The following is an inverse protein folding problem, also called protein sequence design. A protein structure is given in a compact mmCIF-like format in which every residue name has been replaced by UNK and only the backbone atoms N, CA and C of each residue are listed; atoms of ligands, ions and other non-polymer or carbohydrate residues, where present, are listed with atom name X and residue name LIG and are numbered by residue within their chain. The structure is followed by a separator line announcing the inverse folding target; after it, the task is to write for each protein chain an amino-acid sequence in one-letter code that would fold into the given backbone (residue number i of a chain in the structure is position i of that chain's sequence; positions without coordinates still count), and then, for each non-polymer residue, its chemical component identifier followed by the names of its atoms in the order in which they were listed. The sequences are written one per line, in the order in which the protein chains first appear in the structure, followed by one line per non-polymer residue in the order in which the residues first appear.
data_IF_031659562187
#
_entry.id   IF_031659562187
#
_cell.length_a   1.000
_cell.length_b   1.000
_cell.length_c   1.000
_cell.angle_alpha   90.00
_cell.angle_beta   90.00
_cell.angle_gamma   90.00
#
_symmetry.space_group_name_H-M   'P 1'
#
loop_
_entity.id
_entity.type
_entity.pdbx_description
1 polymer ?
#
# COMPACT_ATOMS: atom_id res chain seq x y z
N UNK A 1 12.60 31.00 20.60
CA UNK A 1 12.35 29.81 21.07
C UNK A 1 11.43 29.32 19.77
N UNK A 2 11.48 28.06 19.04
CA UNK A 2 10.93 28.29 18.08
C UNK A 2 9.28 27.29 18.88
N UNK A 3 8.02 27.95 19.02
CA UNK A 3 6.95 27.45 19.03
C UNK A 3 6.62 25.96 18.57
N UNK A 4 6.42 24.80 19.37
CA UNK A 4 6.28 23.79 18.73
C UNK A 4 4.79 24.02 18.41
N UNK A 5 4.50 23.81 17.04
CA UNK A 5 3.36 23.70 16.42
C UNK A 5 3.13 22.61 16.62
N UNK A 6 1.28 22.76 17.49
CA UNK A 6 0.55 21.93 18.39
C UNK A 6 0.36 21.38 16.99
N UNK A 7 0.23 19.41 17.31
CA UNK A 7 -0.39 18.72 15.93
C UNK A 7 -1.46 18.71 16.35
N UNK A 8 -2.43 19.06 14.88
CA UNK A 8 -3.99 19.30 15.03
C UNK A 8 -3.85 17.43 15.55
N UNK A 9 -5.20 17.02 16.32
CA UNK A 9 -5.48 15.52 16.95
C UNK A 9 -6.55 15.72 16.71
N UNK A 10 -7.40 13.96 16.95
CA UNK A 10 -8.42 13.64 16.41
C UNK A 10 -9.47 14.40 17.53
N UNK A 11 -9.17 14.99 18.39
CA UNK A 11 -10.01 15.83 19.32
C UNK A 11 -10.65 16.41 18.86
N UNK A 12 -9.23 17.20 18.39
CA UNK A 12 -9.79 18.94 17.84
C UNK A 12 -10.94 18.52 16.45
N UNK A 13 -10.48 17.75 15.61
CA UNK A 13 -11.40 17.38 14.67
C UNK A 13 -12.91 17.33 15.43
N UNK A 14 -13.26 16.24 16.07
CA UNK A 14 -14.09 15.87 16.91
C UNK A 14 -15.05 16.90 17.62
N UNK A 15 -14.41 18.08 17.69
CA UNK A 15 -14.69 19.26 18.58
C UNK A 15 -15.61 20.35 17.13
N UNK A 16 -14.15 20.53 16.25
CA UNK A 16 -14.96 21.23 15.02
C UNK A 16 -16.00 20.68 14.22
N UNK A 17 -16.11 19.16 14.42
CA UNK A 17 -17.18 18.34 13.75
C UNK A 17 -18.43 18.39 14.25
N UNK A 18 -18.49 18.93 16.05
CA UNK A 18 -19.71 18.48 16.93
C UNK A 18 -20.26 17.41 16.79
N UNK A 19 -19.33 16.55 17.01
CA UNK A 19 -19.25 15.19 17.75
C UNK A 19 -18.26 14.40 18.57
N UNK A 20 -18.36 13.43 19.42
CA UNK A 20 -16.82 12.77 19.81
C UNK A 20 -16.09 12.11 19.26
N UNK A 21 -14.40 11.85 19.77
CA UNK A 21 -13.87 11.10 19.37
C UNK A 21 -13.96 9.94 18.68
N UNK A 22 -14.65 8.90 19.42
CA UNK A 22 -15.58 7.83 18.70
C UNK A 22 -16.21 7.72 17.91
N UNK A 23 -17.36 9.00 17.68
CA UNK A 23 -17.62 9.36 16.26
C UNK A 23 -17.00 9.73 15.31
N UNK A 24 -15.72 10.74 15.55
CA UNK A 24 -14.81 11.10 14.26
C UNK A 24 -14.19 10.08 14.37
N UNK A 25 -13.55 8.93 14.79
CA UNK A 25 -12.97 7.91 14.65
C UNK A 25 -13.37 6.74 14.27
N UNK A 26 -15.16 6.54 14.10
CA UNK A 26 -15.76 5.75 13.28
C UNK A 26 -16.02 6.41 12.12
N UNK A 27 -16.24 8.01 11.68
CA UNK A 27 -16.08 8.46 10.46
C UNK A 27 -14.89 8.28 9.67
N UNK A 28 -13.72 8.18 10.18
CA UNK A 28 -12.58 8.29 9.72
C UNK A 28 -12.03 6.54 9.36
N UNK A 29 -12.39 5.72 9.52
CA UNK A 29 -12.26 4.06 10.05
C UNK A 29 -13.71 3.79 9.37
N UNK A 30 -14.19 4.53 8.09
CA UNK A 30 -15.45 4.05 7.26
C UNK A 30 -16.30 3.06 7.41
N UNK A 31 -17.09 3.29 8.60
CA UNK A 31 -17.98 2.18 9.34
C UNK A 31 -19.26 2.89 8.82
N UNK A 32 -20.36 2.16 8.57
CA UNK A 32 -21.34 2.11 7.94
C UNK A 32 -22.77 2.60 9.12
N UNK A 33 -22.08 3.06 10.16
CA UNK A 33 -23.18 3.50 11.81
C UNK A 33 -23.01 4.90 11.70
N UNK A 34 -22.58 5.73 11.01
CA UNK A 34 -22.85 6.82 11.34
C UNK A 34 -23.39 7.77 9.95
N UNK A 35 -24.53 8.62 9.85
CA UNK A 35 -25.04 9.31 9.19
C UNK A 35 -24.15 9.92 7.89
N UNK A 36 -25.14 10.28 7.00
CA UNK A 36 -23.92 10.92 5.94
C UNK A 36 -24.07 12.33 6.54
N UNK A 37 -24.76 13.20 6.86
CA UNK A 37 -24.69 14.56 7.31
C UNK A 37 -23.24 14.34 8.29
N UNK A 38 -23.47 13.43 9.36
CA UNK A 38 -22.23 13.53 10.23
C UNK A 38 -20.89 13.48 9.86
N UNK A 39 -20.96 12.50 8.34
CA UNK A 39 -19.53 11.95 8.43
C UNK A 39 -19.29 13.15 7.10
N UNK A 40 -20.04 14.00 6.81
CA UNK A 40 -19.51 15.08 5.78
C UNK A 40 -19.39 16.56 6.76
N UNK A 41 -19.70 16.30 7.65
CA UNK A 41 -19.24 17.43 9.04
C UNK A 41 -17.54 16.91 9.03
N UNK A 42 -17.25 16.05 9.73
CA UNK A 42 -16.33 15.41 10.16
C UNK A 42 -14.96 15.18 8.79
N UNK A 43 -15.56 15.08 7.83
CA UNK A 43 -14.46 15.19 6.34
C UNK A 43 -13.85 16.97 6.08
N UNK A 44 -15.14 17.90 6.38
CA UNK A 44 -14.85 19.12 6.29
C UNK A 44 -13.68 19.63 7.59
N UNK A 45 -14.33 19.07 8.45
CA UNK A 45 -13.48 19.76 9.90
C UNK A 45 -12.15 19.19 9.44
N UNK A 46 -11.52 17.74 9.20
CA UNK A 46 -10.47 16.85 8.52
C UNK A 46 -9.99 18.07 7.97
N UNK A 47 -10.41 18.44 6.56
CA UNK A 47 -9.57 19.00 6.04
C UNK A 47 -9.39 20.56 6.11
N UNK A 48 -10.40 21.31 7.19
CA UNK A 48 -10.12 22.84 7.30
C UNK A 48 -8.82 22.66 8.66
N UNK A 49 -8.61 21.40 9.14
CA UNK A 49 -7.96 21.50 10.50
C UNK A 49 -6.47 21.10 9.59
N UNK A 50 -6.58 20.63 8.69
CA UNK A 50 -5.44 19.49 8.35
C UNK A 50 -4.91 18.37 8.83
N UNK A 51 -5.45 17.97 9.13
CA UNK A 51 -5.92 16.58 10.39
C UNK A 51 -5.19 15.67 9.27
N UNK A 52 -3.75 15.00 9.65
CA UNK A 52 -3.26 13.90 8.64
C UNK A 52 -3.72 12.39 9.59
N UNK A 53 -4.29 12.28 10.31
CA UNK A 53 -4.31 10.87 11.25
C UNK A 53 -2.88 10.66 11.70
N UNK A 54 -2.75 9.72 12.97
CA UNK A 54 -1.83 8.82 13.51
C UNK A 54 -1.90 7.66 12.45
N UNK A 55 -0.81 7.15 11.83
CA UNK A 55 -0.77 5.53 11.20
C UNK A 55 -0.86 5.02 12.61
N UNK A 56 -1.62 4.12 12.65
CA UNK A 56 -2.21 3.62 13.88
C UNK A 56 -1.75 2.82 14.11
N UNK A 57 -2.59 2.28 15.82
CA UNK A 57 -3.07 1.27 16.43
C UNK A 57 -4.09 1.02 16.25
N UNK A 58 -4.62 0.22 15.66
CA UNK A 58 -6.16 0.01 15.46
C UNK A 58 -6.46 0.01 13.70
N UNK A 59 -6.50 -1.46 12.88
CA UNK A 59 -6.85 -1.30 11.97
C UNK A 59 -7.62 -0.70 11.19
N UNK A 60 -7.43 0.26 10.12
CA UNK A 60 -8.84 0.59 9.41
C UNK A 60 -9.64 -1.04 8.50
N UNK A 61 -10.62 -0.68 8.51
CA UNK A 61 -11.25 -1.66 7.29
C UNK A 61 -10.51 -2.25 5.81
N UNK A 62 -10.60 -3.24 5.50
CA UNK A 62 -9.74 -3.19 4.18
C UNK A 62 -10.43 -2.63 3.07
N UNK A 63 -11.02 -1.41 2.65
CA UNK A 63 -12.17 -1.68 2.08
C UNK A 63 -11.37 0.13 1.29
N UNK A 64 -10.70 1.30 1.93
CA UNK A 64 -10.52 2.32 1.55
C UNK A 64 -9.21 2.58 1.49
N UNK A 65 -8.06 1.46 1.57
CA UNK A 65 -7.30 1.77 1.30
C UNK A 65 -6.58 1.24 -0.32
N UNK A 66 -6.05 2.16 -1.56
CA UNK A 66 -5.57 1.11 -2.63
C UNK A 66 -5.06 0.39 -2.27
N UNK A 67 -5.92 -0.04 -3.46
CA UNK A 67 -5.44 -1.79 -3.53
C UNK A 67 -3.37 -1.75 -3.34
N UNK A 68 -2.97 -2.93 -3.12
CA UNK A 68 -1.43 -2.81 -3.19
C UNK A 68 -0.90 -3.64 -4.25
N UNK A 69 0.40 -2.95 -4.86
CA UNK A 69 1.17 -4.02 -5.79
C UNK A 69 2.61 -3.74 -5.68
N UNK A 70 3.10 -4.86 -5.36
CA UNK A 70 4.67 -4.66 -5.13
C UNK A 70 5.65 -5.09 -6.45
N UNK A 71 6.05 -3.92 -6.38
CA UNK A 71 7.84 -4.32 -7.19
C UNK A 71 8.80 -4.54 -6.45
N UNK A 72 9.46 -5.85 -6.71
CA UNK A 72 10.51 -6.01 -6.26
C UNK A 72 11.60 -6.30 -7.16
N UNK A 73 13.05 -6.18 -7.06
CA UNK A 73 13.68 -5.49 -7.71
C UNK A 73 14.59 -5.83 -7.16
N UNK A 74 15.70 -6.83 -7.73
CA UNK A 74 17.26 -7.28 -7.18
C UNK A 74 18.03 -5.78 -7.00
N UNK A 75 17.61 -4.47 -7.42
CA UNK A 75 18.09 -3.32 -7.21
C UNK A 75 17.93 -2.16 -8.04
N UNK A 76 17.86 -1.25 -7.74
CA UNK A 76 17.05 0.41 -7.95
C UNK A 76 18.44 1.18 -8.73
N UNK A 77 19.44 0.22 -9.36
CA UNK A 77 20.60 1.32 -9.56
C UNK A 77 20.33 1.23 -11.14
N UNK A 78 20.41 2.03 -12.14
CA UNK A 78 20.80 1.72 -13.26
C UNK A 78 19.53 2.20 -14.23
N UNK A 79 19.43 2.67 -15.80
CA UNK A 79 18.68 2.75 -16.48
C UNK A 79 17.31 1.90 -16.51
N UNK A 80 17.33 -0.01 -16.74
CA UNK A 80 16.59 -0.17 -16.53
C UNK A 80 16.04 -0.43 -15.78
N UNK A 81 16.14 -0.53 -14.08
CA UNK A 81 15.05 -0.20 -13.01
C UNK A 81 14.62 1.12 -13.59
N UNK A 82 14.90 2.42 -13.95
CA UNK A 82 14.19 3.27 -13.94
C UNK A 82 12.97 3.16 -14.64
N UNK A 83 13.66 2.51 -16.07
CA UNK A 83 12.44 2.44 -17.01
C UNK A 83 10.91 1.19 -16.39
N UNK A 84 11.66 0.21 -15.85
CA UNK A 84 11.02 -0.66 -15.51
C UNK A 84 10.02 0.19 -14.07
N UNK A 85 10.30 1.07 -13.62
CA UNK A 85 10.10 1.54 -12.37
C UNK A 85 8.92 2.36 -13.12
N UNK A 86 9.26 3.36 -14.18
CA UNK A 86 7.96 4.19 -14.62
C UNK A 86 7.46 3.46 -15.23
N UNK A 87 6.93 2.54 -16.13
CA UNK A 87 5.84 1.52 -16.69
C UNK A 87 5.37 0.89 -15.80
N UNK A 88 5.58 0.46 -14.61
CA UNK A 88 5.40 -0.37 -13.19
C UNK A 88 4.04 0.73 -12.58
N UNK A 89 4.70 2.00 -12.59
CA UNK A 89 4.03 3.53 -11.93
C UNK A 89 3.00 3.62 -12.34
N UNK A 90 2.86 3.97 -13.88
CA UNK A 90 2.05 4.63 -14.74
C UNK A 90 0.85 3.28 -15.04
N UNK A 91 1.35 1.77 -15.24
CA UNK A 91 0.03 0.73 -14.77
C UNK A 91 -0.41 0.69 -13.63
N UNK A 92 -0.26 0.84 -12.53
CA UNK A 92 -0.63 1.54 -11.52
C UNK A 92 -1.34 2.27 -10.89
N UNK A 93 -1.16 3.53 -11.35
CA UNK A 93 -1.63 4.83 -11.79
C UNK A 93 -3.07 4.72 -12.28
N UNK A 94 -3.09 3.97 -13.54
CA UNK A 94 -4.09 3.90 -14.54
C UNK A 94 -5.07 2.57 -14.31
N UNK A 95 -4.33 1.91 -12.70
CA UNK A 95 -5.36 0.57 -12.48
C UNK A 95 -5.86 1.19 -10.94
N UNK A 96 -5.50 2.60 -10.03
CA UNK A 96 -5.96 3.26 -9.25
C UNK A 96 -5.39 2.01 -8.05
N UNK A 97 -4.48 1.54 -7.79
CA UNK A 97 -3.92 0.75 -7.54
C UNK A 97 -2.40 1.72 -7.06
N UNK A 98 -1.50 1.29 -5.04
CA UNK A 98 -0.33 2.06 -5.30
C UNK A 98 0.53 1.11 -5.10
N UNK A 99 1.50 1.82 -5.44
CA UNK A 99 3.41 0.66 -5.72
C UNK A 99 3.56 0.83 -4.34
N UNK A 100 3.84 -0.49 -4.37
CA UNK A 100 5.15 -0.64 -3.05
C UNK A 100 6.27 -0.76 -4.16
N UNK A 101 7.67 -0.35 -3.61
CA UNK A 101 8.76 -0.78 -4.50
C UNK A 101 9.67 -1.76 -3.21
N UNK A 102 10.16 -2.70 -3.39
CA UNK A 102 10.83 -3.76 -2.32
C UNK A 102 12.13 -4.11 -3.31
N UNK A 103 13.10 -4.01 -2.29
CA UNK A 103 14.71 -4.33 -2.82
C UNK A 103 15.29 -5.97 -2.42
N UNK A 104 15.31 -6.76 -3.09
CA UNK A 104 15.64 -8.42 -2.74
C UNK A 104 16.63 -7.90 -1.87
N UNK A 105 16.72 -8.50 -0.90
CA UNK A 105 17.97 -8.76 -0.71
C UNK A 105 18.39 -10.22 -0.38
N UNK A 106 19.95 -10.54 -0.65
CA UNK A 106 20.54 -11.98 -0.22
C UNK A 106 20.05 -12.87 0.81
N UNK A 107 19.25 -12.39 1.73
CA UNK A 107 18.80 -13.32 2.73
C UNK A 107 17.00 -13.70 2.39
N UNK A 108 16.97 -13.05 1.32
CA UNK A 108 15.58 -13.98 0.86
C UNK A 108 14.11 -13.29 1.39
N UNK A 109 14.44 -12.35 2.65
CA UNK A 109 13.34 -11.48 3.67
C UNK A 109 12.71 -10.95 2.92
N UNK A 110 12.94 -10.47 1.66
CA UNK A 110 11.81 -9.84 0.67
C UNK A 110 10.49 -10.24 0.45
N UNK A 111 10.25 -12.09 0.44
CA UNK A 111 9.22 -13.35 0.23
C UNK A 111 8.52 -12.88 1.53
N UNK A 112 9.14 -12.85 2.97
CA UNK A 112 8.14 -12.82 4.01
C UNK A 112 7.23 -11.23 3.97
N UNK A 113 8.22 -10.15 3.72
CA UNK A 113 7.88 -8.98 3.86
C UNK A 113 6.56 -8.22 3.05
N UNK A 114 6.59 -9.40 2.11
CA UNK A 114 5.48 -9.55 1.03
C UNK A 114 4.44 -10.02 1.26
N UNK A 115 4.83 -11.32 1.76
CA UNK A 115 3.09 -11.98 2.29
C UNK A 115 2.40 -11.48 3.95
N UNK A 116 3.73 -10.67 4.14
CA UNK A 116 2.69 -9.62 5.21
C UNK A 116 1.95 -8.50 5.14
N UNK A 117 2.31 -8.07 3.52
CA UNK A 117 1.38 -7.21 3.06
C UNK A 117 0.20 -7.52 2.43
N UNK A 118 -0.87 -7.02 2.37
CA UNK A 118 -2.47 -6.96 1.75
C UNK A 118 -2.07 -6.61 0.63
N UNK A 119 -1.58 -7.45 -0.37
CA UNK A 119 -1.10 -7.11 -1.57
C UNK A 119 -2.06 -7.62 -2.78
N UNK A 120 -2.37 -7.44 -3.71
CA UNK A 120 -3.14 -7.76 -5.19
C UNK A 120 -2.40 -8.67 -5.89
N UNK A 121 -1.00 -8.30 -5.97
CA UNK A 121 0.04 -8.79 -6.26
C UNK A 121 1.49 -8.38 -6.65
N UNK A 122 2.10 -9.33 -7.11
CA UNK A 122 3.77 -8.90 -6.77
C UNK A 122 4.04 -9.09 -8.41
N UNK A 123 5.21 -7.76 -8.93
CA UNK A 123 5.88 -7.98 -10.19
C UNK A 123 7.37 -8.58 -9.38
N UNK A 124 8.06 -9.12 -10.07
CA UNK A 124 9.29 -9.58 -10.19
C UNK A 124 10.48 -9.31 -11.04
N UNK A 125 11.34 -8.58 -11.18
CA UNK A 125 12.30 -7.72 -11.87
C UNK A 125 13.78 -7.83 -11.87
N UNK A 126 14.24 -8.51 -12.48
CA UNK A 126 15.79 -9.32 -12.15
C UNK A 126 15.87 -9.74 -11.36
N UNK A 127 15.13 -10.72 -10.21
CA UNK A 127 15.03 -11.67 -9.14
C UNK A 127 15.19 -12.91 -10.06
N UNK A 128 16.66 -13.77 -9.40
CA UNK A 128 16.14 -15.17 -9.60
C UNK A 128 15.39 -16.08 -8.34
N UNK A 129 13.83 -16.01 -9.08
CA UNK A 129 13.21 -16.54 -8.14
C UNK A 129 12.93 -18.37 -7.92
N UNK A 130 13.78 -18.37 -6.70
CA UNK A 130 13.33 -20.33 -7.15
C UNK A 130 11.72 -20.86 -7.27
N UNK A 131 11.97 -21.98 -7.46
CA UNK A 131 10.49 -22.51 -7.67
C UNK A 131 9.73 -22.62 -6.18
N UNK A 132 10.53 -23.10 -5.25
CA UNK A 132 10.10 -22.92 -3.75
C UNK A 132 9.50 -21.20 -3.11
N UNK A 133 10.13 -20.37 -3.75
CA UNK A 133 9.27 -19.15 -3.74
C UNK A 133 8.32 -19.00 -4.50
N UNK A 134 8.17 -19.53 -5.59
CA UNK A 134 7.16 -19.37 -6.43
C UNK A 134 6.12 -20.15 -6.22
N UNK A 135 6.07 -21.74 -5.34
CA UNK A 135 5.20 -22.31 -4.80
C UNK A 135 4.72 -21.42 -3.90
N UNK A 136 5.25 -21.07 -2.67
CA UNK A 136 4.90 -20.31 -1.53
C UNK A 136 4.36 -19.21 -1.79
N UNK A 137 4.04 -18.40 -2.89
CA UNK A 137 3.10 -17.29 -3.71
C UNK A 137 2.45 -17.81 -3.95
N UNK A 138 1.95 -19.21 -5.16
CA UNK A 138 0.95 -19.82 -5.25
C UNK A 138 0.07 -20.00 -3.86
N UNK A 139 0.85 -20.98 -2.96
CA UNK A 139 -0.15 -21.15 -2.14
C UNK A 139 -0.80 -20.31 -1.04
N UNK A 140 0.04 -18.58 -1.22
CA UNK A 140 -0.39 -17.88 -0.37
C UNK A 140 -1.36 -16.96 -1.60
N UNK A 141 -2.33 -17.59 -2.63
CA UNK A 141 -3.01 -17.09 -3.44
C UNK A 141 -2.28 -15.15 -3.90
N UNK A 142 -0.94 -15.18 -4.30
CA UNK A 142 -0.31 -14.03 -4.67
C UNK A 142 -0.24 -14.13 -5.91
N UNK A 143 -0.80 -13.51 -7.11
CA UNK A 143 -0.61 -13.23 -8.35
C UNK A 143 0.90 -12.61 -8.59
N UNK A 144 1.50 -13.60 -9.14
CA UNK A 144 3.07 -12.91 -9.40
C UNK A 144 3.17 -12.67 -10.89
N UNK A 145 3.83 -11.80 -11.84
CA UNK A 145 4.37 -11.23 -12.81
C UNK A 145 5.86 -11.17 -12.81
N UNK A 146 6.47 -11.81 -13.79
CA UNK A 146 7.98 -12.01 -13.90
C UNK A 146 8.74 -10.94 -14.92
N UNK A 147 9.07 -9.72 -14.83
CA UNK A 147 9.82 -8.81 -15.60
C UNK A 147 11.16 -8.96 -15.80
N UNK A 148 11.08 -9.35 -17.50
CA UNK A 148 12.68 -9.74 -17.98
C UNK A 148 13.54 -10.60 -16.67
N UNK A 149 12.61 -12.30 -16.93
CA UNK A 149 13.08 -13.23 -16.17
C UNK A 149 14.46 -13.88 -16.85
N UNK A 150 15.24 -13.92 -16.04
CA UNK A 150 16.78 -14.42 -16.54
C UNK A 150 16.99 -15.88 -16.93
N UNK A 151 15.48 -16.77 -16.27
CA UNK A 151 15.65 -18.38 -16.65
C UNK A 151 14.11 -18.16 -17.09
N UNK A 152 13.53 -18.91 -17.95
CA UNK A 152 12.18 -19.45 -18.60
C UNK A 152 11.49 -19.59 -17.37
N UNK A 153 9.78 -18.97 -17.13
CA UNK A 153 9.25 -19.08 -15.99
C UNK A 153 8.97 -20.66 -16.50
N UNK A 154 8.04 -21.26 -15.28
CA UNK A 154 7.63 -21.97 -15.45
C UNK A 154 5.96 -21.24 -16.18
N UNK A 155 5.43 -22.21 -17.39
CA UNK A 155 3.83 -22.14 -18.09
C UNK A 155 2.59 -21.26 -17.20
N UNK A 156 3.02 -21.47 -15.59
CA UNK A 156 1.93 -21.27 -14.74
C UNK A 156 2.21 -19.95 -14.09
N UNK A 157 3.55 -19.29 -14.40
CA UNK A 157 3.78 -18.00 -14.12
C UNK A 157 3.64 -16.95 -15.45
N UNK A 158 2.66 -16.14 -15.14
CA UNK A 158 3.12 -14.49 -16.26
C UNK A 158 4.29 -14.03 -16.08
N UNK A 159 5.17 -13.68 -17.21
CA UNK A 159 6.13 -12.78 -18.01
C UNK A 159 5.82 -12.13 -18.77
N UNK A 160 7.14 -11.58 -18.31
CA UNK A 160 7.19 -9.92 -19.89
C UNK A 160 8.55 -9.82 -20.02
N UNK A 161 9.08 -9.82 -21.06
CA UNK A 161 10.53 -9.75 -21.47
C UNK A 161 10.64 -9.02 -23.11
#
# INVERSE_FOLDING_TARGET
MREQQRRTTLADVAEAAGTTVPTASKVLSGRSDVSAATRERVMRAVADLGYRGRAGRGAVPRTDRPALVDLVLMGVKGTWANHALMGVERAATAAGVDLVVSVAGEDGAWLSRLLERNLRGAVLALVDVTAGQLATLAAAHVPVVLLDPVTQPPSTVASVG
#
